data_IF_406361906611
#
_entry.id   IF_406361906611
#
_cell.length_a   1.000
_cell.length_b   1.000
_cell.length_c   1.000
_cell.angle_alpha   90.00
_cell.angle_beta   90.00
_cell.angle_gamma   90.00
#
_symmetry.space_group_name_H-M   'P 1'
#
loop_
_entity.id
_entity.type
_entity.pdbx_description
1 polymer ?
#
# COMPACT_ATOMS: atom_id res chain seq x y z
N UNK A 1 -2.91 0.26 19.65
CA UNK A 1 -3.97 0.86 20.49
C UNK A 1 -4.29 -0.29 21.31
N UNK A 2 -5.33 -1.52 20.31
CA UNK A 2 -5.76 -2.56 21.52
C UNK A 2 -5.13 -3.86 22.18
N UNK A 3 -3.43 -3.71 21.34
CA UNK A 3 -2.49 -4.26 21.92
C UNK A 3 -2.17 -3.98 23.77
N UNK A 4 -1.82 -2.45 23.49
CA UNK A 4 -1.82 -1.63 24.91
C UNK A 4 -2.89 -1.50 25.61
N UNK A 5 -3.96 -1.83 25.65
CA UNK A 5 -5.67 -1.99 26.12
C UNK A 5 -5.48 -3.33 27.01
N UNK A 6 -5.04 -4.63 26.02
CA UNK A 6 -5.08 -5.96 26.10
C UNK A 6 -4.14 -5.93 27.37
N UNK A 7 -3.00 -5.61 27.50
CA UNK A 7 -1.66 -5.68 28.01
C UNK A 7 -2.15 -5.24 29.63
N UNK A 8 -2.98 -3.67 29.62
CA UNK A 8 -3.00 -3.01 30.33
C UNK A 8 -4.09 -4.04 31.49
N UNK A 9 -5.62 -4.33 30.69
CA UNK A 9 -6.36 -5.40 31.42
C UNK A 9 -5.50 -6.75 32.19
N UNK A 10 -4.61 -7.48 31.35
CA UNK A 10 -3.82 -8.35 32.02
C UNK A 10 -3.03 -7.98 33.12
N UNK A 11 -2.48 -6.56 33.30
CA UNK A 11 -2.01 -6.37 34.47
C UNK A 11 -3.33 -5.96 35.34
N UNK A 12 -4.01 -5.50 35.05
CA UNK A 12 -4.94 -5.16 35.86
C UNK A 12 -5.29 -6.63 37.21
N UNK A 13 -6.00 -7.64 36.02
CA UNK A 13 -6.39 -8.88 36.31
C UNK A 13 -5.09 -9.93 37.06
N UNK A 14 -3.90 -9.86 36.71
CA UNK A 14 -2.98 -10.07 37.57
C UNK A 14 -3.11 -9.16 39.09
N UNK A 15 -2.89 -8.63 39.44
CA UNK A 15 -3.46 -7.50 40.67
C UNK A 15 -4.29 -8.21 41.37
N UNK A 16 -3.44 -8.59 42.78
CA UNK A 16 -3.96 -9.82 43.62
C UNK A 16 -5.75 -9.17 44.46
N UNK A 17 -5.26 -7.85 44.30
CA UNK A 17 -6.13 -6.24 44.87
C UNK A 17 -7.69 -6.94 44.03
N UNK A 18 -8.20 -7.53 43.02
CA UNK A 18 -9.08 -7.75 42.13
C UNK A 18 -9.98 -8.65 42.36
N UNK A 19 -11.47 -8.48 42.99
CA UNK A 19 -12.42 -9.42 42.99
C UNK A 19 -12.58 -10.27 42.23
N UNK A 20 -13.08 -11.53 42.20
CA UNK A 20 -13.57 -12.39 40.78
C UNK A 20 -14.34 -11.67 40.27
N UNK A 21 -15.47 -10.92 40.79
CA UNK A 21 -16.41 -10.38 39.94
C UNK A 21 -15.85 -8.97 39.01
N UNK A 22 -14.51 -8.70 39.24
CA UNK A 22 -14.30 -7.34 38.93
C UNK A 22 -13.38 -8.26 37.44
N UNK A 23 -12.61 -9.45 37.73
CA UNK A 23 -11.74 -10.15 36.60
C UNK A 23 -12.97 -10.84 36.32
N UNK A 24 -13.98 -11.10 36.32
CA UNK A 24 -15.23 -11.27 35.23
C UNK A 24 -15.23 -10.06 34.06
N UNK A 25 -15.55 -8.92 34.91
CA UNK A 25 -15.80 -7.89 33.70
C UNK A 25 -14.31 -7.69 33.59
N UNK A 26 -13.78 -7.69 33.50
CA UNK A 26 -12.41 -7.64 32.87
C UNK A 26 -12.04 -8.18 31.43
N UNK A 27 -12.32 -9.75 32.10
CA UNK A 27 -12.66 -10.70 30.64
C UNK A 27 -13.57 -10.57 29.79
N UNK A 28 -14.74 -9.63 29.76
CA UNK A 28 -16.12 -9.30 29.04
C UNK A 28 -14.96 -8.24 28.08
N UNK A 29 -14.59 -7.50 28.76
CA UNK A 29 -13.64 -6.32 27.69
C UNK A 29 -12.50 -7.15 26.60
N UNK A 30 -11.75 -7.94 27.41
CA UNK A 30 -10.96 -8.85 26.74
C UNK A 30 -11.71 -9.29 25.24
N UNK A 31 -12.71 -9.84 26.02
CA UNK A 31 -13.77 -10.96 24.84
C UNK A 31 -14.19 -9.76 23.19
N UNK A 32 -15.04 -8.45 23.89
CA UNK A 32 -14.93 -7.48 22.87
C UNK A 32 -13.58 -7.07 22.43
N UNK A 33 -12.33 -7.15 22.62
CA UNK A 33 -10.89 -6.93 22.10
C UNK A 33 -10.46 -7.81 21.00
N UNK A 34 -10.93 -9.31 21.50
CA UNK A 34 -10.53 -10.44 20.52
C UNK A 34 -11.48 -10.22 19.37
N UNK A 35 -12.96 -9.63 19.56
CA UNK A 35 -13.49 -9.64 18.40
C UNK A 35 -13.30 -8.43 17.42
N UNK A 36 -12.48 -7.31 18.48
CA UNK A 36 -12.18 -6.17 17.79
C UNK A 36 -11.04 -6.62 16.49
N UNK A 37 -9.87 -7.79 16.96
CA UNK A 37 -8.91 -8.16 16.29
C UNK A 37 -9.70 -9.15 15.23
N UNK A 38 -10.19 -9.85 15.67
CA UNK A 38 -10.64 -10.83 14.25
C UNK A 38 -11.27 -10.01 13.27
N UNK A 39 -12.08 -8.79 13.67
CA UNK A 39 -12.52 -7.61 12.48
C UNK A 39 -11.27 -7.14 11.68
N UNK A 40 -10.66 -7.03 12.11
CA UNK A 40 -9.27 -6.41 11.47
C UNK A 40 -8.55 -7.25 10.80
N UNK A 41 -8.40 -8.37 11.50
CA UNK A 41 -7.80 -9.50 10.65
C UNK A 41 -8.73 -9.77 9.35
N UNK A 42 -9.96 -9.53 9.51
CA UNK A 42 -11.06 -9.92 8.17
C UNK A 42 -11.23 -8.79 7.83
N UNK A 43 -10.63 -7.36 7.79
CA UNK A 43 -10.34 -5.93 7.35
C UNK A 43 -10.68 -6.41 5.60
N UNK A 44 -11.56 -5.57 4.98
CA UNK A 44 -11.63 -5.93 3.37
C UNK A 44 -11.12 -4.50 2.88
N UNK A 45 -10.32 -4.52 1.76
CA UNK A 45 -9.94 -3.19 1.15
C UNK A 45 -10.71 -2.96 0.07
N UNK A 46 -11.61 -2.54 -0.20
CA UNK A 46 -12.96 -2.67 -1.46
C UNK A 46 -12.99 -3.91 -1.50
N UNK A 47 -13.25 -4.79 -2.35
CA UNK A 47 -13.13 -5.85 -2.64
C UNK A 47 -12.05 -7.10 -2.38
N UNK A 48 -11.32 -6.89 -1.90
CA UNK A 48 -10.18 -7.76 -1.16
C UNK A 48 -9.66 -7.64 0.28
N UNK A 49 -9.52 -8.93 0.67
CA UNK A 49 -9.30 -9.71 2.20
C UNK A 49 -7.58 -8.64 2.55
N UNK A 50 -7.33 -7.77 2.86
CA UNK A 50 -5.99 -6.93 3.00
C UNK A 50 -5.11 -8.41 3.81
N UNK A 51 -5.55 -9.20 4.44
CA UNK A 51 -4.55 -10.06 4.92
C UNK A 51 -4.48 -12.06 4.66
N UNK A 52 -5.13 -11.76 3.75
CA UNK A 52 -5.54 -13.13 2.42
C UNK A 52 -4.62 -13.91 2.16
N UNK A 53 -3.61 -12.81 2.26
CA UNK A 53 -2.48 -13.21 1.30
C UNK A 53 -2.54 -13.29 -0.44
N UNK A 54 -2.47 -14.56 -1.12
CA UNK A 54 -2.97 -14.71 -2.79
C UNK A 54 -4.33 -14.64 -3.01
N UNK A 55 -5.17 -14.97 -1.61
CA UNK A 55 -6.66 -15.39 -2.02
C UNK A 55 -7.38 -13.99 -1.39
N UNK A 56 -7.75 -13.50 -2.67
CA UNK A 56 -8.23 -12.33 -1.99
C UNK A 56 -9.66 -12.46 -1.96
N UNK A 57 -10.79 -13.21 -2.47
CA UNK A 57 -12.07 -13.27 -2.41
C UNK A 57 -12.51 -14.05 -1.18
N UNK A 58 -11.76 -14.72 0.02
CA UNK A 58 -12.31 -15.83 1.01
C UNK A 58 -11.58 -15.61 2.54
N UNK A 59 -12.75 -14.79 2.98
CA UNK A 59 -12.31 -14.74 4.18
C UNK A 59 -10.77 -15.43 5.15
N UNK A 60 -9.87 -14.34 5.51
CA UNK A 60 -8.69 -14.96 5.70
C UNK A 60 -9.19 -16.00 7.05
N UNK A 61 -9.91 -15.25 7.73
CA UNK A 61 -10.04 -16.10 9.13
C UNK A 61 -11.30 -16.31 9.59
N UNK A 62 -11.76 -17.74 9.62
CA UNK A 62 -12.99 -18.07 9.97
C UNK A 62 -13.00 -18.27 11.75
N UNK A 63 -14.06 -17.57 12.44
CA UNK A 63 -14.37 -17.17 13.29
C UNK A 63 -15.19 -18.75 14.41
N UNK A 64 -14.39 -19.72 15.05
CA UNK A 64 -15.71 -20.62 15.60
C UNK A 64 -15.92 -19.94 16.33
N UNK A 65 -17.38 -19.92 17.25
CA UNK A 65 -18.02 -19.32 18.15
C UNK A 65 -18.45 -20.43 18.79
N UNK A 66 -18.79 -20.36 20.26
CA UNK A 66 -19.45 -20.90 21.07
C UNK A 66 -20.93 -21.03 21.14
N UNK A 67 -21.89 -21.91 21.57
CA UNK A 67 -23.19 -21.72 22.08
C UNK A 67 -23.64 -20.17 22.47
N UNK A 68 -22.84 -19.79 22.96
CA UNK A 68 -22.87 -18.34 24.13
C UNK A 68 -22.27 -16.86 23.07
N UNK A 69 -21.94 -17.37 22.03
CA UNK A 69 -21.13 -16.71 21.17
C UNK A 69 -20.33 -16.22 20.85
N UNK A 70 -19.08 -16.89 21.97
CA UNK A 70 -17.68 -16.56 22.30
C UNK A 70 -16.72 -17.04 21.31
N UNK A 71 -15.66 -16.53 20.73
CA UNK A 71 -14.57 -16.76 19.99
C UNK A 71 -14.06 -18.22 21.01
N UNK A 72 -13.91 -18.98 20.33
CA UNK A 72 -13.07 -20.58 20.71
C UNK A 72 -11.91 -20.60 20.46
N UNK A 73 -12.09 -20.40 19.26
CA UNK A 73 -10.48 -20.99 17.91
C UNK A 73 -11.00 -19.92 16.60
N UNK A 74 -9.59 -19.53 16.20
CA UNK A 74 -9.48 -18.55 14.52
C UNK A 74 -8.91 -19.53 13.72
N UNK A 75 -9.54 -20.18 13.06
CA UNK A 75 -8.77 -20.90 12.07
C UNK A 75 -8.38 -20.51 10.46
N UNK A 76 -7.60 -21.02 10.32
CA UNK A 76 -7.07 -19.64 8.76
C UNK A 76 -7.38 -20.66 7.61
N UNK A 77 -7.46 -19.54 6.83
CA UNK A 77 -8.68 -20.16 5.71
C UNK A 77 -7.62 -19.50 4.31
N UNK A 78 -7.05 -18.81 4.79
CA UNK A 78 -5.99 -18.09 3.20
C UNK A 78 -4.65 -18.54 3.38
N UNK A 79 -4.49 -18.90 1.56
CA UNK A 79 -3.26 -19.40 1.44
C UNK A 79 -1.97 -18.35 1.22
N UNK A 80 -1.01 -18.29 2.27
CA UNK A 80 0.23 -17.78 1.96
C UNK A 80 0.55 -17.29 0.65
N UNK A 81 1.26 -16.00 0.52
CA UNK A 81 1.35 -15.88 -0.78
C UNK A 81 1.77 -14.47 -0.91
N UNK A 82 2.51 -13.93 -2.12
CA UNK A 82 2.96 -12.55 -2.40
C UNK A 82 2.40 -11.85 -3.26
N UNK A 83 2.34 -10.69 -3.21
CA UNK A 83 1.54 -10.13 -4.54
C UNK A 83 2.44 -8.97 -4.30
N UNK A 84 3.19 -8.85 -5.50
CA UNK A 84 4.54 -7.82 -5.84
C UNK A 84 3.55 -6.59 -6.56
N UNK A 85 4.12 -5.29 -6.77
CA UNK A 85 3.56 -4.15 -7.38
C UNK A 85 5.35 -3.91 -7.91
N UNK A 86 5.16 -3.58 -9.40
CA UNK A 86 6.17 -2.36 -10.00
C UNK A 86 6.05 -1.31 -9.84
N UNK A 87 7.43 -0.33 -9.36
CA UNK A 87 7.16 0.83 -8.88
C UNK A 87 8.51 2.13 -9.91
N UNK A 88 8.84 0.91 -10.96
CA UNK A 88 9.93 1.20 -11.90
C UNK A 88 10.02 0.30 -12.84
N UNK A 89 10.74 0.61 -13.61
CA UNK A 89 11.57 -0.62 -15.15
C UNK A 89 11.72 -1.79 -14.45
N UNK A 90 12.43 -2.22 -13.44
CA UNK A 90 12.58 -3.02 -13.07
C UNK A 90 12.70 -3.31 -11.37
N UNK A 91 11.84 -2.31 -10.90
CA UNK A 91 11.55 -2.74 -8.96
C UNK A 91 10.58 -3.21 -8.82
N UNK A 92 10.64 -4.05 -8.42
CA UNK A 92 9.70 -4.79 -7.43
C UNK A 92 9.54 -4.63 -6.12
N UNK A 93 8.09 -4.43 -5.55
CA UNK A 93 8.05 -4.37 -3.97
C UNK A 93 7.06 -5.33 -3.80
N UNK A 94 7.29 -5.81 -2.89
CA UNK A 94 5.52 -6.44 -1.83
C UNK A 94 5.12 -5.80 -1.55
N UNK A 95 3.53 -5.82 -1.99
CA UNK A 95 2.83 -4.98 -1.15
C UNK A 95 2.09 -5.52 -0.27
N UNK A 96 1.60 -6.76 -0.24
CA UNK A 96 0.79 -7.55 0.46
C UNK A 96 1.76 -7.85 1.96
N UNK A 97 0.26 -8.10 2.40
CA UNK A 97 0.86 -8.53 3.97
C UNK A 97 0.52 -9.92 4.64
N UNK A 98 1.33 -10.99 4.60
CA UNK A 98 0.34 -12.27 4.75
C UNK A 98 -0.40 -12.15 6.83
N UNK A 99 -1.58 -13.16 6.26
CA UNK A 99 -2.30 -12.76 7.52
C UNK A 99 -1.22 -13.99 8.71
N UNK A 100 -1.27 -15.18 7.78
CA UNK A 100 0.15 -16.36 8.48
C UNK A 100 0.98 -15.95 9.16
N UNK A 101 1.91 -14.98 8.70
CA UNK A 101 3.09 -14.55 8.62
C UNK A 101 2.62 -13.52 10.13
N UNK A 102 1.71 -12.75 10.16
CA UNK A 102 1.31 -11.51 10.83
C UNK A 102 0.95 -12.37 12.33
N UNK A 103 0.27 -13.04 12.40
CA UNK A 103 -0.64 -13.65 13.42
C UNK A 103 -0.74 -14.70 13.69
N UNK A 104 0.33 -15.84 13.11
CA UNK A 104 0.04 -17.24 13.35
C UNK A 104 1.75 -17.45 13.57
N UNK A 105 2.89 -16.83 12.80
CA UNK A 105 3.84 -17.45 12.75
C UNK A 105 4.54 -17.28 14.27
N UNK A 106 4.45 -18.55 14.96
CA UNK A 106 5.13 -18.30 16.32
C UNK A 106 3.24 -18.98 17.45
N UNK A 107 3.93 -18.10 18.52
CA UNK A 107 2.10 -18.62 18.80
C UNK A 107 0.93 -17.57 18.35
N UNK A 108 -0.22 -17.92 17.97
CA UNK A 108 -1.10 -17.20 17.19
C UNK A 108 -1.76 -15.98 18.45
N UNK A 109 -1.90 -15.05 17.91
CA UNK A 109 -2.11 -13.84 18.30
C UNK A 109 -3.60 -14.10 19.00
N UNK A 110 -4.81 -14.60 18.72
CA UNK A 110 -5.85 -15.16 18.74
C UNK A 110 -5.84 -15.89 20.07
N UNK A 111 -5.43 -17.01 20.30
CA UNK A 111 -4.99 -18.17 20.71
C UNK A 111 -4.53 -17.29 22.14
N UNK A 112 -3.49 -16.35 21.86
CA UNK A 112 -3.02 -15.34 23.21
C UNK A 112 -4.16 -14.70 24.19
N UNK A 113 -4.99 -14.05 23.19
CA UNK A 113 -5.87 -13.24 23.51
C UNK A 113 -7.34 -13.99 23.76
N UNK A 114 -7.73 -14.90 23.95
CA UNK A 114 -8.53 -16.25 24.18
C UNK A 114 -7.70 -16.70 25.81
N UNK A 115 -6.54 -17.26 25.62
CA UNK A 115 -6.09 -17.57 26.84
C UNK A 115 -5.91 -16.79 28.02
N UNK A 116 -5.75 -15.41 27.50
CA UNK A 116 -5.83 -14.63 28.92
C UNK A 116 -7.33 -14.26 29.05
N UNK A 117 -8.50 -14.33 27.94
CA UNK A 117 -10.04 -14.28 28.80
C UNK A 117 -10.09 -15.47 29.81
N UNK A 118 -9.59 -16.78 29.23
CA UNK A 118 -9.60 -18.11 30.08
C UNK A 118 -9.30 -17.99 31.17
N UNK A 119 -7.71 -17.35 31.91
CA UNK A 119 -7.22 -17.80 32.78
C UNK A 119 -8.18 -16.58 33.42
N UNK A 120 -7.87 -15.02 33.10
CA UNK A 120 -9.19 -14.09 33.91
C UNK A 120 -10.08 -14.44 34.39
N UNK A 121 -10.95 -15.67 33.97
CA UNK A 121 -12.13 -15.98 34.37
C UNK A 121 -11.83 -17.63 35.48
N UNK A 122 -10.65 -17.59 35.28
CA UNK A 122 -10.62 -19.02 36.22
C UNK A 122 -9.49 -18.69 36.93
N UNK A 123 -8.79 -17.05 36.92
CA UNK A 123 -8.25 -17.12 38.30
C UNK A 123 -6.99 -17.02 38.21
N UNK A 124 -6.13 -17.51 37.64
CA UNK A 124 -4.97 -18.03 37.62
C UNK A 124 -3.96 -17.39 37.07
N UNK A 125 -3.44 -17.03 38.05
CA UNK A 125 -2.70 -15.35 38.10
C UNK A 125 -1.20 -15.81 37.31
N UNK A 126 -0.73 -17.05 37.64
CA UNK A 126 0.60 -17.35 37.64
C UNK A 126 0.72 -17.45 35.64
N UNK A 127 -0.26 -18.33 35.47
CA UNK A 127 -0.35 -17.94 33.71
C UNK A 127 -0.24 -17.10 32.75
N UNK A 128 -1.27 -16.08 33.61
CA UNK A 128 -0.74 -14.18 33.23
C UNK A 128 -0.12 -14.06 32.97
N UNK A 129 1.34 -14.14 33.88
CA UNK A 129 2.56 -13.27 33.32
C UNK A 129 2.95 -14.07 32.01
N UNK A 130 2.73 -15.56 31.49
CA UNK A 130 3.65 -16.03 30.23
C UNK A 130 2.57 -15.53 29.63
N UNK A 131 1.43 -15.40 29.53
CA UNK A 131 0.19 -14.51 28.33
C UNK A 131 0.94 -12.98 28.28
N UNK A 132 1.42 -12.25 29.06
CA UNK A 132 1.95 -11.09 28.94
C UNK A 132 3.05 -10.84 28.28
N UNK A 133 4.00 -11.96 28.53
CA UNK A 133 4.84 -12.29 27.39
C UNK A 133 4.82 -12.36 26.20
N UNK A 134 4.10 -13.44 25.91
CA UNK A 134 3.38 -13.88 24.55
C UNK A 134 2.80 -12.42 23.61
N UNK A 135 2.07 -11.78 24.85
CA UNK A 135 1.01 -10.91 24.04
C UNK A 135 2.35 -9.38 23.81
N UNK A 136 3.38 -9.32 24.74
CA UNK A 136 4.36 -8.44 24.20
C UNK A 136 5.36 -8.96 22.64
N UNK A 137 5.41 -10.24 22.88
CA UNK A 137 5.99 -10.87 20.94
C UNK A 137 5.32 -10.39 20.25
N UNK A 138 4.02 -11.04 20.33
CA UNK A 138 2.85 -10.73 19.13
C UNK A 138 2.89 -8.96 19.18
N UNK A 139 3.09 -8.35 19.66
CA UNK A 139 2.81 -6.73 19.54
C UNK A 139 4.60 -6.30 18.64
N UNK A 140 5.44 -6.79 19.17
CA UNK A 140 6.89 -6.57 18.72
C UNK A 140 6.83 -7.44 17.35
N UNK A 141 6.37 -7.72 17.08
CA UNK A 141 5.86 -8.22 15.40
C UNK A 141 5.12 -7.88 14.62
N UNK A 142 3.85 -7.07 15.43
CA UNK A 142 3.00 -6.48 14.62
C UNK A 142 4.04 -4.81 14.41
N UNK A 143 4.66 -4.44 15.35
CA UNK A 143 5.14 -2.84 15.13
C UNK A 143 6.94 -3.20 14.17
N UNK A 144 7.46 -4.37 14.11
CA UNK A 144 7.86 -4.80 12.97
C UNK A 144 7.21 -4.90 11.72
N UNK A 145 6.30 -5.04 12.11
CA UNK A 145 5.94 -5.27 10.22
C UNK A 145 5.80 -3.85 9.87
N UNK A 146 4.56 -2.81 10.67
CA UNK A 146 4.07 -1.68 10.90
C UNK A 146 5.46 -0.40 10.16
N UNK A 147 6.65 -0.72 10.94
CA UNK A 147 8.09 -0.39 10.44
C UNK A 147 8.60 -0.47 9.23
N UNK A 148 8.27 -1.75 8.53
CA UNK A 148 8.58 -2.29 7.01
C UNK A 148 7.49 -1.31 6.26
N UNK A 149 6.34 -1.57 6.90
CA UNK A 149 5.43 -0.86 5.72
C UNK A 149 5.49 0.45 5.83
N UNK A 150 6.15 0.99 6.38
CA UNK A 150 6.51 2.52 6.62
C UNK A 150 7.96 2.98 5.78
N UNK A 151 8.48 2.41 5.69
CA UNK A 151 9.92 1.75 4.81
C UNK A 151 9.51 1.56 3.18
N UNK A 152 8.35 0.68 2.96
CA UNK A 152 7.73 0.74 1.73
C UNK A 152 7.23 1.78 1.50
N UNK A 153 6.73 2.39 2.30
CA UNK A 153 5.57 4.04 1.76
C UNK A 153 6.76 4.28 1.22
N UNK A 154 7.84 4.93 2.15
CA UNK A 154 8.99 6.26 2.15
C UNK A 154 9.42 5.53 0.57
N UNK A 155 9.83 4.03 0.18
CA UNK A 155 10.46 3.66 -1.33
C UNK A 155 9.54 4.06 -2.47
N UNK A 156 8.13 4.03 -2.07
CA UNK A 156 6.94 4.16 -2.96
C UNK A 156 6.84 5.73 -3.42
N UNK A 157 6.76 6.65 -2.13
CA UNK A 157 7.04 7.77 -2.63
C UNK A 157 8.23 8.53 -3.28
N UNK A 158 9.34 8.56 -3.04
CA UNK A 158 10.61 8.73 -3.80
C UNK A 158 10.77 7.82 -4.87
N UNK A 159 10.38 6.79 -5.22
CA UNK A 159 9.85 6.69 -6.57
C UNK A 159 9.42 6.94 -7.26
N UNK A 160 8.21 7.62 -6.58
CA UNK A 160 7.08 9.14 -7.41
C UNK A 160 7.30 9.73 -7.47
N UNK A 161 8.19 10.29 -7.07
CA UNK A 161 8.52 11.89 -6.79
C UNK A 161 10.19 11.77 -8.28
N UNK A 162 11.04 10.61 -8.48
CA UNK A 162 11.75 10.23 -9.32
C UNK A 162 11.12 10.33 -10.91
N UNK A 163 10.04 9.42 -11.09
CA UNK A 163 8.77 9.37 -11.93
C UNK A 163 8.37 10.58 -12.08
N UNK A 164 7.87 11.68 -11.12
CA UNK A 164 7.64 13.42 -12.21
C UNK A 164 8.68 13.51 -12.25
N UNK A 165 9.59 14.35 -12.10
CA UNK A 165 11.06 14.16 -12.62
C UNK A 165 11.42 14.41 -13.76
N UNK A 166 11.60 12.96 -14.03
CA UNK A 166 11.84 11.98 -15.43
C UNK A 166 10.56 12.11 -16.30
N UNK A 167 9.22 12.36 -15.74
CA UNK A 167 8.25 13.03 -17.08
C UNK A 167 8.46 14.74 -17.11
N UNK A 168 8.76 15.64 -16.24
CA UNK A 168 9.03 16.63 -16.52
C UNK A 168 9.98 16.80 -17.51
N UNK A 169 11.82 16.40 -17.35
CA UNK A 169 12.60 16.01 -18.08
C UNK A 169 12.19 15.91 -19.25
N UNK A 170 11.67 14.53 -19.59
CA UNK A 170 11.36 13.92 -20.84
C UNK A 170 10.35 14.88 -21.75
N UNK A 171 9.28 16.02 -21.03
CA UNK A 171 8.53 16.90 -21.11
C UNK A 171 9.88 18.31 -22.08
N UNK A 172 10.41 18.12 -21.15
CA UNK A 172 11.72 19.53 -21.61
C UNK A 172 12.07 19.10 -22.54
N UNK A 173 13.16 17.80 -22.97
CA UNK A 173 13.78 17.24 -23.91
C UNK A 173 12.84 17.06 -25.14
N UNK A 174 11.28 16.63 -25.23
CA UNK A 174 10.45 16.95 -26.09
C UNK A 174 10.10 17.94 -26.78
N UNK A 175 10.19 19.25 -26.12
CA UNK A 175 9.73 20.75 -26.15
C UNK A 175 10.90 20.93 -27.26
N UNK A 176 12.07 20.44 -26.16
CA UNK A 176 13.58 21.62 -27.63
C UNK A 176 13.81 20.89 -28.91
N UNK A 177 13.44 19.30 -28.38
CA UNK A 177 13.79 19.10 -29.94
C UNK A 177 12.96 18.96 -31.21
N UNK A 178 11.18 18.92 -30.72
CA UNK A 178 10.09 19.31 -32.06
C UNK A 178 9.54 20.39 -31.91
N UNK A 179 9.65 21.61 -30.59
CA UNK A 179 9.29 22.37 -30.77
C UNK A 179 9.79 23.48 -32.07
N UNK A 180 9.18 24.08 -32.67
CA UNK A 180 9.93 24.75 -33.89
C UNK A 180 9.98 26.30 -33.19
N UNK A 181 11.39 26.62 -33.44
CA UNK A 181 11.88 28.09 -33.09
C UNK A 181 10.75 28.85 -34.00
N UNK A 182 10.12 29.40 -33.57
CA UNK A 182 9.33 30.14 -34.19
C UNK A 182 9.80 31.76 -35.22
N UNK A 183 10.74 31.86 -34.42
CA UNK A 183 11.27 33.06 -35.08
C UNK A 183 12.47 32.34 -36.61
N UNK A 184 13.16 31.21 -35.93
CA UNK A 184 13.71 30.25 -37.28
C UNK A 184 12.52 30.26 -38.41
N UNK A 185 11.20 29.57 -37.88
CA UNK A 185 10.76 28.94 -39.34
C UNK A 185 10.02 30.19 -39.75
N UNK A 186 9.81 31.32 -39.10
CA UNK A 186 9.59 32.49 -39.84
C UNK A 186 10.45 33.18 -41.06
N UNK A 187 11.57 33.09 -40.33
CA UNK A 187 12.92 34.06 -41.19
C UNK A 187 13.07 32.72 -42.69
N UNK A 188 12.72 31.40 -42.11
CA UNK A 188 13.23 30.05 -43.39
C UNK A 188 11.76 30.67 -44.58
N UNK A 189 10.54 30.75 -44.06
CA UNK A 189 9.38 30.91 -44.74
C UNK A 189 9.65 32.35 -45.44
N UNK A 190 10.16 33.50 -44.82
CA UNK A 190 10.57 34.48 -45.71
C UNK A 190 11.61 34.70 -46.46
N UNK A 191 11.97 33.61 -46.48
CA UNK A 191 13.84 33.42 -46.76
C UNK A 191 13.10 32.20 -48.63
N UNK A 192 12.31 31.73 -48.50
CA UNK A 192 11.45 31.07 -49.56
C UNK A 192 10.51 32.03 -50.11
N UNK A 193 10.04 33.04 -49.41
CA UNK A 193 8.78 33.82 -50.14
C UNK A 193 9.50 34.83 -50.69
N UNK A 194 10.82 35.57 -50.40
CA UNK A 194 11.62 36.02 -51.24
C UNK A 194 12.30 35.08 -52.71
N UNK A 195 12.66 34.00 -52.47
CA UNK A 195 13.39 33.05 -53.28
C UNK A 195 12.26 32.67 -54.38
N UNK A 196 10.78 32.25 -54.15
CA UNK A 196 9.58 32.32 -54.81
C UNK A 196 9.51 33.00 -55.79
N UNK A 197 9.32 34.54 -55.04
CA UNK A 197 9.32 35.78 -55.91
C UNK A 197 10.30 36.18 -56.95
N UNK A 198 11.82 35.85 -56.09
CA UNK A 198 12.59 36.42 -57.43
C UNK A 198 12.72 35.23 -58.49
N UNK A 199 12.52 34.32 -57.96
CA UNK A 199 12.28 33.19 -59.25
C UNK A 199 11.24 33.37 -60.52
N UNK A 200 10.05 33.91 -59.79
CA UNK A 200 8.80 34.51 -60.66
C UNK A 200 9.27 35.56 -61.26
N UNK A 201 10.27 36.70 -60.87
CA UNK A 201 10.07 37.29 -61.60
C UNK A 201 11.20 37.42 -62.53
N UNK A 202 12.32 36.50 -62.46
CA UNK A 202 13.13 36.10 -63.29
C UNK A 202 12.86 35.39 -64.42
N UNK A 203 11.76 34.26 -63.96
CA UNK A 203 10.69 33.67 -64.81
C UNK A 203 10.51 34.25 -66.49
N UNK A 204 9.65 35.50 -65.44
CA UNK A 204 9.01 36.46 -66.09
C UNK A 204 10.19 37.18 -67.21
N UNK A 205 10.97 37.48 -66.74
CA UNK A 205 11.85 38.12 -67.43
C UNK A 205 12.15 37.21 -68.78
N UNK A 206 12.72 35.58 -68.49
CA UNK A 206 13.12 34.91 -69.25
C UNK A 206 11.93 35.11 -70.62
N UNK A 207 10.75 35.33 -70.40
CA UNK A 207 9.53 35.12 -70.92
C UNK A 207 9.63 35.89 -72.24
N UNK A 208 9.81 37.51 -71.58
CA UNK A 208 9.43 38.39 -72.17
C UNK A 208 10.29 38.93 -73.15
N UNK A 209 11.75 38.83 -73.73
CA UNK A 209 12.08 39.40 -74.42
C UNK A 209 11.99 38.30 -75.86
N UNK A 210 12.07 37.08 -75.96
CA UNK A 210 11.86 36.51 -77.33
C UNK A 210 10.89 36.00 -77.87
N UNK A 211 9.59 36.56 -77.46
CA UNK A 211 8.45 36.34 -78.61
C UNK A 211 8.64 37.68 -79.31
N UNK A 212 9.32 38.50 -79.29
CA UNK A 212 9.22 39.86 -80.17
C UNK A 212 10.33 39.95 -81.23
N UNK A 213 11.14 39.66 -80.57
CA UNK A 213 12.73 39.16 -81.16
C UNK A 213 12.71 38.35 -82.39
N UNK A 214 11.53 37.51 -82.30
CA UNK A 214 11.40 36.06 -83.38
C UNK A 214 10.36 36.79 -84.54
N UNK A 215 10.09 37.75 -84.73
CA UNK A 215 9.14 38.63 -85.80
C UNK A 215 9.80 39.84 -86.40
N UNK A 216 11.15 39.56 -86.05
CA UNK A 216 12.26 40.32 -87.39
C UNK A 216 13.04 40.32 -88.22
#
# INVERSE_FOLDING_TARGET
EIFQRLKMLVIQGASDSYGPLDKLSIAGEVNQLVEQIANIANSRSESIYMFAGTFNDVAPYQVNRDEEGEIIKVTTSGTAGDITGLIGERIKIKVNINGEDLFEKGENIFDIAIKIRDDLRNNDISELSDDLNSLNEASEKIYNTQALIGAKVNRVEAADSRAYGDIISFTEFLSNTEDVDSAEAIMDYQRDLLTLQATLQAGARIMLPKLIDFLR
#
